data_IF_077029695499
#
_entry.id   IF_077029695499
#
_cell.length_a   1.000
_cell.length_b   1.000
_cell.length_c   1.000
_cell.angle_alpha   90.00
_cell.angle_beta   90.00
_cell.angle_gamma   90.00
#
_symmetry.space_group_name_H-M   'P 1'
#
loop_
_entity.id
_entity.type
_entity.pdbx_description
1 polymer ?
#
# COMPACT_ATOMS: atom_id res chain seq x y z
N UNK A 1 -73.51 -42.74 -47.12
CA UNK A 1 -72.27 -42.85 -47.25
C UNK A 1 -71.40 -41.24 -47.09
N UNK A 2 -70.74 -40.91 -46.07
CA UNK A 2 -69.71 -39.45 -46.32
C UNK A 2 -68.86 -39.52 -45.51
N UNK A 3 -67.73 -39.78 -46.41
CA UNK A 3 -66.24 -39.96 -46.61
C UNK A 3 -65.71 -38.89 -45.67
N UNK A 4 -65.11 -38.76 -44.48
CA UNK A 4 -64.40 -37.56 -44.31
C UNK A 4 -64.04 -36.77 -45.08
N UNK A 5 -63.64 -35.65 -45.27
CA UNK A 5 -62.63 -34.97 -45.58
C UNK A 5 -61.03 -35.08 -45.43
N UNK A 6 -60.02 -35.08 -46.27
CA UNK A 6 -58.75 -35.35 -46.09
C UNK A 6 -57.89 -34.42 -45.44
N UNK A 7 -58.54 -33.15 -45.63
CA UNK A 7 -58.19 -32.04 -45.32
C UNK A 7 -57.91 -32.06 -43.88
N UNK A 8 -58.68 -33.24 -42.83
CA UNK A 8 -59.45 -32.67 -41.90
C UNK A 8 -57.85 -33.29 -40.98
N UNK A 9 -57.66 -34.39 -41.48
CA UNK A 9 -56.44 -35.34 -41.12
C UNK A 9 -54.65 -34.92 -41.11
N UNK A 10 -54.99 -34.03 -42.35
CA UNK A 10 -53.64 -33.42 -42.67
C UNK A 10 -53.84 -32.31 -41.59
N UNK A 11 -54.44 -31.69 -41.50
CA UNK A 11 -54.14 -30.55 -40.05
C UNK A 11 -53.92 -31.38 -38.74
N UNK A 12 -54.51 -32.20 -38.60
CA UNK A 12 -54.49 -32.97 -36.92
C UNK A 12 -53.03 -33.24 -37.04
N UNK A 13 -52.73 -34.02 -37.83
CA UNK A 13 -51.38 -34.50 -38.21
C UNK A 13 -50.59 -33.56 -38.43
N UNK A 14 -50.02 -32.19 -38.56
CA UNK A 14 -49.59 -31.21 -38.58
C UNK A 14 -49.46 -30.44 -37.41
N UNK A 15 -50.38 -30.69 -36.86
CA UNK A 15 -50.92 -30.19 -35.41
C UNK A 15 -50.21 -31.14 -33.99
N UNK A 16 -50.13 -32.31 -34.67
CA UNK A 16 -49.68 -33.67 -33.59
C UNK A 16 -47.90 -33.37 -33.87
N UNK A 17 -47.33 -33.30 -35.02
CA UNK A 17 -46.17 -33.11 -35.87
C UNK A 17 -45.13 -31.64 -34.39
N UNK A 18 -45.87 -30.69 -34.91
CA UNK A 18 -45.74 -29.23 -34.60
C UNK A 18 -45.15 -29.45 -32.33
N UNK A 19 -46.62 -30.48 -32.19
CA UNK A 19 -46.49 -30.64 -30.59
C UNK A 19 -45.41 -32.03 -30.11
N UNK A 20 -44.59 -32.91 -31.25
CA UNK A 20 -44.03 -33.65 -30.98
C UNK A 20 -42.25 -33.12 -31.37
N UNK A 21 -42.59 -32.10 -32.14
CA UNK A 21 -41.40 -31.06 -32.80
C UNK A 21 -41.05 -30.67 -30.66
N UNK A 22 -42.32 -29.40 -30.28
CA UNK A 22 -42.30 -28.68 -29.05
C UNK A 22 -41.49 -29.80 -28.62
N UNK A 23 -42.24 -30.93 -27.58
CA UNK A 23 -41.96 -31.72 -26.80
C UNK A 23 -40.34 -32.25 -27.10
N UNK A 24 -40.22 -32.65 -27.84
CA UNK A 24 -38.68 -33.10 -28.48
C UNK A 24 -37.88 -31.80 -28.17
N UNK A 25 -37.74 -31.05 -28.80
CA UNK A 25 -36.94 -29.70 -27.96
C UNK A 25 -36.77 -29.26 -27.07
N UNK A 26 -38.00 -29.46 -25.94
CA UNK A 26 -38.06 -29.27 -24.90
C UNK A 26 -37.40 -30.17 -24.37
N UNK A 27 -37.50 -31.38 -24.41
CA UNK A 27 -36.39 -32.73 -23.80
C UNK A 27 -35.06 -32.60 -24.12
N UNK A 28 -34.59 -32.14 -25.64
CA UNK A 28 -33.34 -31.99 -26.05
C UNK A 28 -32.17 -30.99 -25.11
N UNK A 29 -33.41 -29.97 -24.81
CA UNK A 29 -32.86 -28.70 -24.05
C UNK A 29 -32.41 -29.06 -22.53
N UNK A 30 -33.69 -29.67 -21.93
CA UNK A 30 -33.21 -30.42 -20.32
C UNK A 30 -31.87 -31.51 -20.66
N UNK A 31 -32.04 -32.42 -21.53
CA UNK A 31 -30.62 -32.95 -21.61
C UNK A 31 -29.60 -32.31 -21.63
N UNK A 32 -29.29 -31.34 -22.45
CA UNK A 32 -27.85 -30.33 -22.86
C UNK A 32 -28.19 -29.74 -22.08
N UNK A 33 -28.70 -28.96 -21.29
CA UNK A 33 -28.36 -28.49 -19.70
C UNK A 33 -27.50 -29.53 -18.67
N UNK A 34 -28.06 -30.27 -18.52
CA UNK A 34 -27.87 -31.35 -17.78
C UNK A 34 -26.34 -31.53 -18.22
N UNK A 35 -25.93 -31.94 -19.23
CA UNK A 35 -24.56 -32.00 -19.71
C UNK A 35 -23.67 -30.56 -19.55
N UNK A 36 -24.16 -29.66 -19.79
CA UNK A 36 -23.21 -27.99 -18.82
C UNK A 36 -23.04 -28.25 -17.83
N UNK A 37 -23.86 -28.95 -16.91
CA UNK A 37 -24.16 -28.90 -15.57
C UNK A 37 -22.73 -29.83 -15.52
N UNK A 38 -22.46 -30.73 -15.66
CA UNK A 38 -21.35 -31.72 -15.70
C UNK A 38 -20.22 -31.19 -16.18
N UNK A 39 -20.09 -30.28 -17.08
CA UNK A 39 -18.83 -29.61 -17.65
C UNK A 39 -18.54 -28.51 -16.54
N UNK A 40 -19.53 -27.64 -16.40
CA UNK A 40 -19.29 -26.39 -15.62
C UNK A 40 -19.00 -26.66 -14.19
N UNK A 41 -18.88 -27.94 -13.82
CA UNK A 41 -18.81 -28.13 -12.57
C UNK A 41 -19.08 -29.67 -11.58
N UNK A 42 -17.47 -29.93 -11.70
CA UNK A 42 -17.18 -31.00 -10.46
C UNK A 42 -16.08 -30.24 -9.72
N UNK A 43 -16.05 -29.07 -9.22
CA UNK A 43 -15.06 -29.01 -8.38
C UNK A 43 -15.25 -28.99 -6.77
N UNK A 44 -15.92 -30.57 -6.55
CA UNK A 44 -15.70 -31.15 -5.25
C UNK A 44 -14.86 -32.37 -4.98
N UNK A 45 -13.71 -32.06 -5.77
CA UNK A 45 -12.74 -33.40 -5.47
C UNK A 45 -12.82 -33.75 -3.93
N UNK A 46 -13.13 -34.26 -3.37
CA UNK A 46 -12.79 -34.82 -1.56
C UNK A 46 -11.05 -34.80 -1.94
N UNK A 47 -10.74 -33.93 -1.24
CA UNK A 47 -9.11 -34.27 -0.92
C UNK A 47 -9.42 -35.62 -0.03
N UNK A 48 -9.61 -36.46 -0.29
CA UNK A 48 -8.86 -38.07 0.59
C UNK A 48 -8.10 -37.29 1.41
N UNK A 49 -8.06 -37.33 2.73
CA UNK A 49 -6.90 -37.34 3.41
C UNK A 49 -6.18 -38.79 2.95
N UNK A 50 -4.29 -37.91 3.05
CA UNK A 50 -3.36 -39.08 2.71
C UNK A 50 -3.93 -40.21 3.79
N UNK A 51 -3.70 -41.06 3.02
CA UNK A 51 -3.85 -42.67 4.36
C UNK A 51 -2.44 -42.56 4.81
N UNK A 52 -2.35 -42.77 6.00
CA UNK A 52 -2.01 -42.98 6.77
C UNK A 52 -1.14 -44.07 6.55
N UNK A 53 -0.21 -44.48 5.65
CA UNK A 53 0.54 -45.67 5.82
C UNK A 53 1.39 -45.90 7.38
N UNK A 54 1.21 -46.68 7.69
CA UNK A 54 1.73 -46.93 9.40
C UNK A 54 3.12 -47.08 8.55
N UNK A 55 3.38 -45.71 9.45
CA UNK A 55 4.91 -45.50 9.09
C UNK A 55 5.59 -46.88 10.66
N UNK A 56 5.88 -48.13 9.73
CA UNK A 56 7.02 -48.76 10.66
C UNK A 56 8.40 -47.59 11.10
N UNK A 57 8.32 -47.13 12.28
CA UNK A 57 9.33 -46.21 12.71
C UNK A 57 10.61 -47.03 13.11
N UNK A 58 10.98 -46.88 12.25
CA UNK A 58 12.83 -46.77 11.81
C UNK A 58 13.31 -45.82 11.88
N UNK A 59 13.58 -45.80 13.44
CA UNK A 59 14.26 -44.59 14.11
C UNK A 59 15.65 -44.50 13.25
N UNK A 60 15.44 -43.97 11.81
CA UNK A 60 16.94 -43.53 11.29
C UNK A 60 17.35 -42.92 12.27
N UNK A 61 18.70 -42.69 12.64
CA UNK A 61 19.56 -42.35 13.56
C UNK A 61 19.50 -41.07 12.17
N UNK A 62 18.94 -39.78 12.98
CA UNK A 62 19.14 -38.43 12.13
C UNK A 62 20.45 -38.28 12.87
N UNK A 63 21.45 -37.97 11.82
CA UNK A 63 22.86 -37.46 11.87
C UNK A 63 22.46 -35.80 11.90
N UNK A 64 22.80 -35.54 12.83
CA UNK A 64 22.69 -33.68 13.57
C UNK A 64 23.49 -33.31 13.12
N UNK A 65 24.76 -34.15 12.82
CA UNK A 65 25.86 -33.36 12.05
C UNK A 65 25.56 -32.49 10.82
N UNK A 66 24.58 -33.09 10.08
CA UNK A 66 23.95 -32.40 8.70
C UNK A 66 23.24 -31.81 8.92
N UNK A 67 22.70 -31.47 9.94
CA UNK A 67 21.54 -30.05 9.85
C UNK A 67 22.66 -29.27 10.34
N UNK A 68 23.31 -29.36 11.23
CA UNK A 68 24.73 -28.30 11.46
C UNK A 68 25.67 -28.03 10.05
N UNK A 69 25.72 -28.32 9.04
CA UNK A 69 25.84 -27.65 7.83
C UNK A 69 24.99 -26.92 6.72
N UNK A 70 23.21 -26.57 7.08
CA UNK A 70 22.64 -26.00 6.54
C UNK A 70 22.75 -24.39 7.31
N UNK A 71 23.34 -24.21 5.91
CA UNK A 71 24.03 -22.70 6.26
C UNK A 71 22.35 -22.23 6.35
N UNK A 72 21.34 -22.16 6.30
CA UNK A 72 20.01 -21.47 5.96
C UNK A 72 19.63 -20.69 6.75
N UNK A 73 20.51 -19.64 7.68
CA UNK A 73 20.11 -18.50 8.37
C UNK A 73 21.76 -17.77 8.42
N UNK A 74 22.86 -18.83 7.64
CA UNK A 74 23.96 -18.05 7.34
C UNK A 74 23.87 -16.88 6.27
N UNK A 75 23.55 -15.13 6.77
CA UNK A 75 24.15 -14.40 6.51
C UNK A 75 25.31 -14.75 5.36
N UNK A 76 25.23 -15.07 4.17
CA UNK A 76 26.06 -14.83 3.39
C UNK A 76 27.57 -13.37 3.65
N UNK A 77 28.33 -14.09 3.89
CA UNK A 77 29.78 -12.98 3.64
C UNK A 77 29.07 -11.74 2.57
N UNK A 78 28.84 -10.52 3.37
CA UNK A 78 28.84 -9.64 1.91
C UNK A 78 30.11 -8.71 1.51
N UNK A 79 30.49 -9.79 0.34
CA UNK A 79 31.53 -9.73 -0.93
C UNK A 79 31.28 -8.70 -1.01
N UNK A 80 31.04 -7.55 -0.68
CA UNK A 80 31.69 -6.26 -0.48
C UNK A 80 32.75 -5.79 -1.11
N UNK A 81 32.97 -5.49 -1.82
CA UNK A 81 34.35 -4.87 -2.74
C UNK A 81 34.28 -3.48 -1.80
N UNK A 82 35.02 -3.23 -0.40
CA UNK A 82 34.28 -2.22 0.28
C UNK A 82 34.19 -1.10 0.43
N UNK A 83 34.88 -0.44 -0.88
CA UNK A 83 35.46 1.01 -0.81
C UNK A 83 35.06 2.06 -1.89
N UNK A 84 34.56 1.60 -2.93
CA UNK A 84 33.42 2.29 -3.79
C UNK A 84 32.38 3.13 -3.35
N UNK A 85 31.49 1.96 -3.17
CA UNK A 85 30.05 1.70 -3.20
C UNK A 85 29.33 2.00 -2.14
N UNK A 86 30.04 2.26 -0.82
CA UNK A 86 30.15 3.10 0.84
C UNK A 86 30.11 4.21 0.76
N UNK A 87 30.90 5.00 -0.44
CA UNK A 87 31.30 6.57 -0.20
C UNK A 87 31.17 7.13 -1.36
N UNK A 88 30.45 6.24 -2.02
CA UNK A 88 29.56 7.38 -3.38
C UNK A 88 28.61 7.93 -2.93
N UNK A 89 28.84 9.22 -3.45
CA UNK A 89 27.61 10.55 -3.01
C UNK A 89 26.31 10.39 -3.42
N UNK A 90 25.18 10.79 -2.86
CA UNK A 90 24.02 10.52 -3.61
C UNK A 90 23.59 11.20 -4.86
N UNK A 91 22.79 10.78 -5.94
CA UNK A 91 22.58 11.27 -7.15
C UNK A 91 21.71 12.36 -6.89
N UNK A 92 22.63 13.19 -7.76
CA UNK A 92 21.36 14.26 -7.79
C UNK A 92 20.50 14.66 -8.95
N UNK A 93 20.13 13.48 -9.76
CA UNK A 93 19.30 13.05 -10.42
C UNK A 93 17.60 12.71 -9.44
N UNK A 94 16.98 13.43 -10.34
CA UNK A 94 15.17 13.33 -10.18
C UNK A 94 14.65 12.34 -10.09
N UNK A 95 15.26 10.97 -9.75
CA UNK A 95 14.40 9.74 -9.70
C UNK A 95 14.02 9.75 -8.19
N UNK A 96 13.45 8.48 -8.52
CA UNK A 96 12.57 7.44 -6.57
C UNK A 96 12.82 6.34 -7.19
N UNK A 97 13.45 5.65 -6.02
CA UNK A 97 13.21 4.44 -6.39
C UNK A 97 12.44 3.44 -5.67
N UNK A 98 11.31 2.74 -5.89
CA UNK A 98 10.48 2.47 -6.00
C UNK A 98 10.28 1.01 -5.75
N UNK A 99 11.14 -0.09 -6.11
CA UNK A 99 11.98 -1.10 -5.34
C UNK A 99 12.76 -2.04 -6.48
N UNK A 100 13.68 -2.91 -4.96
CA UNK A 100 14.32 -3.53 -5.67
C UNK A 100 14.49 -5.58 -5.76
N UNK A 101 15.14 -5.88 -6.73
CA UNK A 101 15.28 -6.94 -6.82
C UNK A 101 16.53 -7.65 -6.77
N UNK A 102 16.86 -8.20 -5.77
CA UNK A 102 18.71 -8.94 -5.54
C UNK A 102 18.13 -10.47 -6.09
N UNK A 103 19.27 -10.55 -6.69
CA UNK A 103 19.43 -12.04 -7.02
C UNK A 103 20.37 -12.69 -6.27
N UNK A 104 20.64 -13.48 -5.78
CA UNK A 104 22.49 -14.43 -5.91
C UNK A 104 23.33 -14.51 -7.15
N UNK A 105 22.74 -13.91 -8.37
CA UNK A 105 23.77 -13.47 -9.07
C UNK A 105 23.63 -12.03 -9.10
N UNK A 106 24.35 -11.08 -8.90
CA UNK A 106 24.70 -9.76 -8.36
C UNK A 106 23.97 -9.49 -10.16
N UNK A 107 24.47 -9.45 -11.28
CA UNK A 107 24.33 -8.87 -12.43
C UNK A 107 22.75 -8.89 -13.22
N UNK A 108 22.07 -10.36 -12.12
CA UNK A 108 20.48 -10.32 -12.96
C UNK A 108 19.54 -9.99 -11.61
N UNK A 109 20.33 -8.68 -10.99
CA UNK A 109 18.89 -8.13 -10.35
C UNK A 109 18.76 -6.80 -10.84
N UNK A 110 17.17 -6.48 -10.40
CA UNK A 110 16.50 -5.22 -11.29
C UNK A 110 16.44 -4.63 -10.04
N UNK A 111 15.56 -3.71 -10.18
CA UNK A 111 15.18 -2.12 -9.59
C UNK A 111 14.02 -1.24 -10.33
N UNK A 112 12.95 -1.44 -10.29
CA UNK A 112 11.86 -0.11 -10.26
C UNK A 112 12.04 1.21 -10.05
N UNK A 113 12.71 1.93 -10.99
CA UNK A 113 12.89 3.39 -10.69
C UNK A 113 11.87 4.60 -11.49
N UNK A 114 11.14 5.28 -10.79
CA UNK A 114 10.40 6.22 -11.40
C UNK A 114 11.14 7.89 -11.51
N UNK A 115 10.56 8.53 -12.47
CA UNK A 115 10.98 9.92 -12.32
C UNK A 115 10.34 10.76 -11.33
N UNK A 116 10.58 11.35 -10.65
CA UNK A 116 10.24 12.41 -9.58
C UNK A 116 8.70 13.04 -9.99
N UNK A 117 7.78 12.60 -9.16
CA UNK A 117 6.63 13.29 -10.02
C UNK A 117 5.73 12.47 -10.78
N UNK A 118 6.22 11.12 -11.56
CA UNK A 118 5.70 10.24 -12.17
C UNK A 118 5.58 9.26 -10.76
N UNK A 119 3.75 8.51 -11.10
CA UNK A 119 3.50 7.69 -10.10
C UNK A 119 4.00 5.92 -10.46
N UNK A 120 4.30 5.93 -12.08
CA UNK A 120 4.40 4.65 -12.15
C UNK A 120 6.28 4.30 -12.29
N UNK A 121 6.19 3.42 -12.04
CA UNK A 121 8.07 3.01 -11.79
C UNK A 121 8.51 2.35 -13.39
N UNK A 122 9.48 2.26 -14.11
CA UNK A 122 10.19 1.30 -14.97
C UNK A 122 10.86 0.43 -14.49
N UNK A 123 11.03 -0.88 -14.76
CA UNK A 123 11.52 -2.01 -14.46
C UNK A 123 13.08 -2.02 -15.30
N UNK A 124 13.82 -2.05 -14.61
CA UNK A 124 15.61 -1.49 -14.56
C UNK A 124 16.31 -2.83 -14.49
N UNK A 125 17.18 -3.07 -15.29
CA UNK A 125 18.05 -4.54 -14.82
C UNK A 125 19.88 -4.21 -15.23
N UNK A 126 20.38 -4.50 -14.05
CA UNK A 126 21.87 -3.95 -13.60
C UNK A 126 22.61 -3.98 -15.61
N UNK A 127 23.35 -2.66 -15.58
CA UNK A 127 23.66 -2.32 -17.31
C UNK A 127 22.50 -1.55 -18.10
N UNK A 128 21.62 -1.68 -17.51
CA UNK A 128 20.79 -0.46 -17.99
C UNK A 128 20.46 0.47 -17.76
N UNK A 129 20.34 1.41 -19.02
CA UNK A 129 20.45 3.22 -18.85
C UNK A 129 19.00 3.48 -18.04
N UNK A 130 19.16 4.47 -17.21
CA UNK A 130 17.72 4.73 -16.26
C UNK A 130 17.67 6.09 -17.43
N UNK A 131 16.37 7.19 -16.34
CA UNK A 131 16.40 8.48 -17.08
C UNK A 131 17.34 9.32 -15.97
N UNK A 132 17.75 10.56 -17.41
CA UNK A 132 18.82 11.27 -16.60
C UNK A 132 20.39 10.82 -17.22
N UNK A 133 20.21 9.51 -17.58
CA UNK A 133 21.62 8.99 -18.55
C UNK A 133 22.34 8.46 -17.62
N UNK A 134 22.41 8.06 -16.67
CA UNK A 134 22.96 7.19 -15.35
C UNK A 134 22.69 5.62 -16.17
N UNK A 135 23.59 4.36 -15.56
CA UNK A 135 23.29 3.49 -16.03
C UNK A 135 23.47 2.43 -14.68
N UNK A 136 22.36 1.96 -14.23
CA UNK A 136 22.51 1.27 -13.09
C UNK A 136 23.68 -0.05 -13.10
N UNK A 137 24.27 0.00 -12.34
CA UNK A 137 25.39 -0.61 -12.06
C UNK A 137 25.57 -1.64 -11.12
N UNK A 138 25.14 -1.76 -9.94
CA UNK A 138 24.46 -2.61 -9.08
C UNK A 138 23.07 -2.10 -8.19
N UNK A 139 22.54 -3.11 -7.70
CA UNK A 139 21.21 -3.46 -7.03
C UNK A 139 21.49 -3.91 -5.76
N UNK A 140 21.37 -3.02 -4.15
CA UNK A 140 21.24 -3.42 -3.18
C UNK A 140 20.31 -3.49 -2.44
N UNK A 141 19.87 -4.05 -1.16
CA UNK A 141 17.83 -3.98 -0.40
C UNK A 141 18.00 -2.89 -0.12
N UNK A 142 18.62 -1.86 0.27
CA UNK A 142 18.19 -0.56 0.84
C UNK A 142 18.75 0.31 -0.43
N UNK A 143 19.46 -0.11 -1.34
CA UNK A 143 19.82 1.33 -2.60
C UNK A 143 19.95 0.66 -3.41
N UNK A 144 20.22 1.60 -4.87
CA UNK A 144 20.87 1.04 -6.13
C UNK A 144 22.28 1.99 -6.25
N UNK A 145 23.20 1.72 -7.30
CA UNK A 145 24.03 2.37 -7.53
C UNK A 145 24.14 2.91 -8.91
N UNK A 146 24.13 3.94 -9.57
CA UNK A 146 24.02 4.60 -10.88
C UNK A 146 25.17 5.38 -11.02
N UNK A 147 25.80 4.55 -12.13
CA UNK A 147 27.22 4.99 -12.89
C UNK A 147 26.64 6.11 -13.89
N UNK A 148 27.86 7.62 -13.89
CA UNK A 148 27.44 8.55 -14.28
C UNK A 148 28.54 9.19 -14.95
N UNK A 149 28.85 8.96 -16.24
CA UNK A 149 30.20 9.46 -16.63
C UNK A 149 31.25 8.65 -15.57
N UNK A 150 31.03 7.22 -15.71
CA UNK A 150 32.57 6.88 -14.90
C UNK A 150 32.25 6.69 -13.45
N UNK A 151 31.49 7.61 -13.13
CA UNK A 151 31.28 7.73 -11.13
C UNK A 151 29.88 7.21 -11.05
N UNK A 152 30.39 6.26 -9.42
CA UNK A 152 28.69 5.78 -8.84
C UNK A 152 28.32 6.63 -8.62
N UNK A 153 27.33 7.13 -8.29
CA UNK A 153 25.95 7.71 -7.24
C UNK A 153 25.06 6.78 -6.85
N UNK A 154 24.75 6.89 -5.46
CA UNK A 154 23.78 6.20 -4.98
C UNK A 154 22.29 6.97 -4.96
N UNK A 155 21.28 5.88 -5.53
CA UNK A 155 19.98 6.08 -5.26
C UNK A 155 19.00 5.34 -3.92
N UNK A 156 18.83 5.64 -2.92
CA UNK A 156 18.21 5.47 -2.02
C UNK A 156 16.66 5.20 -1.61
N UNK A 157 16.06 4.53 -1.18
CA UNK A 157 14.51 4.66 -1.02
C UNK A 157 14.69 6.05 0.02
N UNK A 158 13.15 6.38 -0.51
CA UNK A 158 13.10 7.06 0.19
C UNK A 158 12.28 6.74 1.36
N UNK A 159 13.11 7.32 2.61
CA UNK A 159 12.45 7.24 3.79
C UNK A 159 11.25 7.70 4.20
N UNK A 160 10.22 7.29 3.74
CA UNK A 160 8.52 7.61 4.49
C UNK A 160 8.89 6.79 6.28
N UNK A 161 8.82 7.17 6.96
CA UNK A 161 9.12 6.89 8.44
C UNK A 161 7.55 6.19 8.79
N UNK A 162 7.31 5.07 8.16
CA UNK A 162 6.28 4.21 8.27
C UNK A 162 6.33 3.42 9.52
N UNK A 163 7.46 3.02 10.06
CA UNK A 163 7.66 2.75 11.18
C UNK A 163 8.07 3.47 12.57
N UNK A 164 7.36 4.19 13.24
CA UNK A 164 8.02 4.91 14.58
C UNK A 164 9.14 3.54 14.86
N UNK A 165 10.22 4.24 15.30
CA UNK A 165 11.07 3.28 16.03
C UNK A 165 12.50 3.90 16.29
N UNK A 166 12.77 4.22 14.74
CA UNK A 166 14.48 5.04 15.36
C UNK A 166 14.65 6.62 14.98
N UNK A 167 15.18 7.32 16.22
CA UNK A 167 15.36 8.35 16.05
C UNK A 167 16.16 9.27 14.72
N UNK A 168 15.49 10.44 14.21
CA UNK A 168 16.27 10.58 13.48
C UNK A 168 17.60 10.92 13.07
N UNK A 169 18.44 9.98 12.02
CA UNK A 169 19.90 10.65 12.24
C UNK A 169 20.07 12.21 11.45
N UNK A 170 20.54 13.09 12.83
CA UNK A 170 20.49 14.23 12.43
C UNK A 170 21.64 14.42 11.25
N UNK A 171 20.11 15.03 9.90
CA UNK A 171 21.45 15.70 8.82
C UNK A 171 22.02 16.93 9.12
N UNK A 172 23.09 17.52 9.58
CA UNK A 172 23.53 18.79 9.54
C UNK A 172 22.74 20.09 8.95
N UNK A 173 22.00 19.57 8.26
CA UNK A 173 21.66 20.82 7.47
C UNK A 173 20.87 21.45 6.57
N UNK A 174 19.62 21.18 7.54
CA UNK A 174 18.09 21.95 7.42
C UNK A 174 18.43 23.64 8.18
N UNK A 175 18.36 24.42 7.08
CA UNK A 175 17.88 25.98 8.02
C UNK A 175 17.06 25.87 9.61
N UNK A 176 18.73 26.11 10.78
CA UNK A 176 17.47 25.93 11.97
C UNK A 176 16.56 27.28 12.09
N UNK A 177 16.08 28.29 10.80
CA UNK A 177 15.27 28.96 10.93
C UNK A 177 13.74 28.68 11.22
N UNK A 178 13.63 27.41 10.39
CA UNK A 178 12.33 26.89 9.85
C UNK A 178 11.65 26.61 11.20
N UNK A 179 12.47 25.48 12.17
CA UNK A 179 11.37 24.98 13.09
C UNK A 179 12.02 25.79 14.32
N UNK A 180 12.69 26.97 14.11
CA UNK A 180 12.49 28.07 14.98
C UNK A 180 11.08 28.95 15.11
N UNK A 181 11.12 28.84 13.83
CA UNK A 181 9.53 29.50 13.03
C UNK A 181 8.48 29.25 13.57
N UNK A 182 8.17 27.97 13.43
CA UNK A 182 7.07 26.97 13.79
C UNK A 182 7.12 26.44 14.88
N UNK A 183 8.03 26.52 15.70
CA UNK A 183 7.77 26.69 17.22
C UNK A 183 7.27 27.75 18.12
N UNK A 184 7.83 29.19 17.44
CA UNK A 184 7.09 30.48 17.62
C UNK A 184 5.58 30.53 17.21
N UNK A 185 5.21 30.11 16.37
CA UNK A 185 3.82 29.56 15.60
C UNK A 185 2.98 29.02 16.70
N UNK A 186 3.58 27.94 16.60
CA UNK A 186 2.74 27.02 17.44
C UNK A 186 2.71 27.97 18.82
N UNK A 187 3.78 28.26 19.41
CA UNK A 187 3.62 28.88 20.54
C UNK A 187 2.57 30.19 20.80
N UNK A 188 2.29 30.85 20.04
CA UNK A 188 1.42 31.70 19.41
C UNK A 188 -0.04 31.21 19.22
N UNK A 189 0.22 29.93 18.52
CA UNK A 189 -1.36 29.59 19.01
C UNK A 189 -1.85 28.83 19.77
N UNK A 190 -0.91 28.24 20.53
CA UNK A 190 -1.61 27.83 22.06
C UNK A 190 -1.95 28.89 22.95
N UNK A 191 -1.03 30.54 23.11
CA UNK A 191 -1.87 31.80 23.58
C UNK A 191 -3.39 32.05 23.25
N UNK A 192 -2.89 32.30 22.25
CA UNK A 192 -4.78 32.89 21.30
C UNK A 192 -5.87 31.68 21.72
N UNK A 193 -5.38 30.43 21.34
CA UNK A 193 -6.48 29.10 22.27
C UNK A 193 -7.00 29.32 23.31
N UNK A 194 -5.80 30.25 24.39
CA UNK A 194 -5.29 30.43 25.62
C UNK A 194 -6.73 31.04 26.33
N UNK A 195 -6.29 32.57 25.41
CA UNK A 195 -7.49 34.24 25.45
C UNK A 195 -8.63 33.94 25.23
N UNK A 196 -9.12 33.33 23.82
CA UNK A 196 -9.85 33.13 22.67
C UNK A 196 -10.18 32.00 22.53
N UNK A 197 -9.98 31.15 22.94
CA UNK A 197 -10.78 29.79 22.19
C UNK A 197 -11.53 29.69 21.18
N UNK A 198 -12.33 30.15 20.90
CA UNK A 198 -13.78 30.16 19.64
C UNK A 198 -13.36 30.93 19.46
N UNK A 199 -12.56 32.16 18.91
CA UNK A 199 -12.49 32.85 17.96
C UNK A 199 -11.14 32.16 17.48
N UNK A 200 -10.39 31.66 18.01
CA UNK A 200 -9.05 30.93 17.36
C UNK A 200 -9.14 29.84 16.52
N UNK A 201 -10.53 28.91 17.41
CA UNK A 201 -11.03 27.36 16.29
C UNK A 201 -11.92 28.31 15.11
N UNK A 202 -12.35 29.69 15.13
CA UNK A 202 -13.18 30.12 14.25
C UNK A 202 -12.25 30.33 12.97
N UNK A 203 -10.83 30.72 13.42
CA UNK A 203 -9.90 31.66 12.36
C UNK A 203 -9.37 30.51 11.79
N UNK A 204 -8.77 29.00 12.63
CA UNK A 204 -8.35 28.17 12.09
C UNK A 204 -9.20 26.67 11.19
N UNK A 205 -10.85 27.61 10.63
CA UNK A 205 -12.22 27.30 10.57
C UNK A 205 -12.39 25.66 10.97
N UNK A 206 -12.11 25.60 12.37
CA UNK A 206 -12.40 23.94 13.30
C UNK A 206 -13.62 24.30 14.03
N UNK A 207 -14.40 23.70 13.92
CA UNK A 207 -16.23 23.39 14.64
C UNK A 207 -15.88 22.66 15.27
N UNK A 208 -16.37 22.82 16.78
CA UNK A 208 -16.33 21.96 17.73
C UNK A 208 -17.47 20.84 17.56
N UNK A 209 -17.85 19.84 17.31
CA UNK A 209 -18.87 19.16 17.32
C UNK A 209 -18.88 17.74 18.03
N UNK A 210 -19.59 18.01 19.36
CA UNK A 210 -19.21 16.25 20.22
C UNK A 210 -17.73 16.25 20.44
N UNK A 211 -17.55 15.14 20.18
CA UNK A 211 -15.77 14.35 20.48
C UNK A 211 -15.43 14.93 18.84
N UNK A 212 -14.68 16.23 19.16
CA UNK A 212 -13.37 16.03 17.94
C UNK A 212 -14.02 17.87 17.28
N UNK A 213 -13.21 18.13 16.19
CA UNK A 213 -13.37 19.20 15.22
C UNK A 213 -13.70 19.12 14.32
N UNK A 214 -14.60 19.45 13.59
CA UNK A 214 -14.86 19.31 11.87
C UNK A 214 -14.44 20.36 11.21
N UNK A 215 -13.52 19.99 10.30
CA UNK A 215 -12.74 21.13 9.43
C UNK A 215 -14.08 21.77 8.07
N UNK A 216 -14.42 23.12 8.80
CA UNK A 216 -15.06 23.95 7.61
C UNK A 216 -13.92 24.43 6.40
N UNK A 217 -15.16 25.36 5.65
CA UNK A 217 -14.25 25.75 4.17
C UNK A 217 -13.51 26.98 4.57
N UNK A 218 -14.04 27.31 5.76
CA UNK A 218 -12.99 28.60 6.01
C UNK A 218 -11.72 28.68 6.40
N UNK A 219 -11.04 27.31 6.43
CA UNK A 219 -10.01 26.77 6.76
C UNK A 219 -8.97 27.09 6.34
N UNK A 220 -7.54 27.66 6.24
CA UNK A 220 -6.88 28.48 5.37
C UNK A 220 -6.15 27.24 4.53
N UNK A 221 -5.77 27.41 3.27
CA UNK A 221 -5.65 26.80 2.26
C UNK A 221 -4.19 26.37 2.99
N UNK A 222 -3.12 26.94 2.98
CA UNK A 222 -1.92 26.45 3.01
C UNK A 222 -2.34 25.43 4.34
N UNK A 223 -2.88 25.59 5.44
CA UNK A 223 -3.03 24.25 6.58
C UNK A 223 -3.56 23.10 6.10
N UNK A 224 -4.67 23.30 5.21
CA UNK A 224 -5.26 22.11 4.45
C UNK A 224 -4.09 20.86 3.41
N UNK A 225 -3.22 22.38 2.47
CA UNK A 225 -2.64 21.59 2.00
C UNK A 225 -1.60 20.85 2.55
N UNK A 226 -0.83 21.79 3.71
CA UNK A 226 0.81 21.38 4.04
C UNK A 226 0.02 19.79 5.09
N UNK A 227 -1.44 20.09 5.49
CA UNK A 227 -1.44 19.02 6.51
C UNK A 227 -2.19 17.69 5.71
N UNK A 228 -2.42 17.91 4.39
CA UNK A 228 -3.41 17.28 3.84
C UNK A 228 -4.72 16.88 4.16
N UNK A 229 -5.53 17.96 5.02
CA UNK A 229 -6.81 18.08 5.60
C UNK A 229 -7.75 18.76 4.12
N UNK A 230 -9.22 18.26 4.18
CA UNK A 230 -10.47 18.40 3.57
C UNK A 230 -11.38 18.88 4.23
N UNK A 231 -11.90 19.74 3.63
CA UNK A 231 -13.59 20.79 4.35
C UNK A 231 -14.57 19.11 4.57
N UNK A 232 -15.18 18.89 5.80
CA UNK A 232 -15.93 18.04 5.94
C UNK A 232 -14.96 16.85 7.28
N UNK A 233 -13.72 17.16 7.22
CA UNK A 233 -12.41 15.90 7.58
C UNK A 233 -13.01 16.38 9.43
N UNK A 234 -13.38 15.46 10.14
CA UNK A 234 -13.86 15.31 11.94
C UNK A 234 -12.13 14.91 12.51
N UNK A 235 -11.58 16.02 12.98
CA UNK A 235 -10.49 15.51 13.65
C UNK A 235 -10.68 15.35 15.34
N UNK A 236 -10.75 14.16 15.29
CA UNK A 236 -11.10 12.56 17.05
C UNK A 236 -9.77 12.91 17.37
N UNK A 237 -8.42 12.37 17.55
CA UNK A 237 -7.63 12.82 18.45
C UNK A 237 -6.60 13.37 17.81
N UNK A 238 -5.99 13.39 19.05
CA UNK A 238 -4.12 13.71 19.05
C UNK A 238 -3.40 13.16 19.85
N UNK A 239 -2.08 12.48 19.45
CA UNK A 239 -1.57 11.40 20.16
C UNK A 239 -2.30 10.43 20.92
N UNK A 240 -3.41 9.73 20.38
CA UNK A 240 -4.10 8.86 21.18
C UNK A 240 -5.17 9.75 21.69
N UNK A 241 -5.32 10.53 22.51
CA UNK A 241 -5.95 11.77 22.79
C UNK A 241 -7.01 12.11 22.50
N UNK A 242 -8.32 11.77 23.23
CA UNK A 242 -9.37 12.37 22.25
C UNK A 242 -9.52 13.66 22.39
N UNK A 243 -9.98 14.88 21.04
CA UNK A 243 -10.04 15.95 20.80
C UNK A 243 -11.92 16.58 21.07
N UNK A 244 -11.81 17.77 21.48
CA UNK A 244 -13.16 18.52 21.23
C UNK A 244 -13.83 19.07 22.35
N UNK A 245 -12.12 19.41 23.76
CA UNK A 245 -12.32 20.19 24.92
C UNK A 245 -10.82 21.37 24.46
N UNK A 246 -11.68 22.38 24.34
CA UNK A 246 -10.32 23.32 24.01
C UNK A 246 -9.60 23.26 25.25
N UNK A 247 -10.11 23.06 26.56
CA UNK A 247 -8.96 23.55 27.38
C UNK A 247 -8.29 22.12 28.09
N UNK A 248 -8.56 21.09 27.51
CA UNK A 248 -8.14 19.92 27.33
C UNK A 248 -6.91 19.68 25.97
N UNK A 249 -7.44 20.12 25.28
CA UNK A 249 -6.49 20.18 23.89
C UNK A 249 -5.40 20.98 24.10
N UNK A 250 -5.55 22.35 24.80
CA UNK A 250 -4.14 23.41 25.14
C UNK A 250 -3.16 22.14 25.76
N UNK A 251 -2.92 21.50 26.54
CA UNK A 251 -2.31 20.26 27.45
C UNK A 251 -1.36 19.42 26.19
N UNK A 252 -2.42 18.69 25.51
CA UNK A 252 -1.89 18.26 24.22
C UNK A 252 -0.76 19.24 23.15
N UNK A 253 -1.49 20.32 22.87
CA UNK A 253 -0.80 21.04 21.95
C UNK A 253 0.42 21.52 22.60
N UNK A 254 0.88 21.59 23.86
CA UNK A 254 1.83 21.67 24.91
C UNK A 254 3.29 20.95 24.37
N UNK A 255 2.23 19.46 24.76
CA UNK A 255 2.98 18.58 24.56
C UNK A 255 3.89 17.99 23.19
N UNK A 256 2.78 18.75 22.17
CA UNK A 256 3.12 18.44 20.48
C UNK A 256 4.56 19.83 20.54
N UNK A 257 4.55 20.74 20.94
CA UNK A 257 5.30 21.75 20.89
C UNK A 257 6.70 21.42 21.33
N UNK A 258 6.71 20.53 22.65
CA UNK A 258 7.79 20.32 23.57
C UNK A 258 8.08 18.87 22.04
N UNK A 259 7.50 17.69 21.90
CA UNK A 259 7.99 16.64 21.22
C UNK A 259 8.22 16.59 19.66
N UNK A 260 8.01 17.97 19.44
CA UNK A 260 7.94 18.44 17.89
C UNK A 260 7.37 17.26 16.85
N UNK A 261 6.49 16.40 17.79
CA UNK A 261 5.50 15.67 16.72
C UNK A 261 4.46 15.35 17.15
N UNK A 262 3.21 15.28 16.52
CA UNK A 262 2.08 15.35 15.93
C UNK A 262 1.47 14.03 15.16
N UNK A 263 0.22 13.02 15.65
CA UNK A 263 -0.04 12.21 15.32
C UNK A 263 -1.71 12.43 15.50
N UNK A 264 -1.75 12.71 14.23
CA UNK A 264 -3.84 13.44 14.55
C UNK A 264 -4.57 12.02 13.58
N UNK A 265 -5.61 11.89 14.20
CA UNK A 265 -6.34 10.94 13.60
C UNK A 265 -7.67 11.49 13.16
N UNK A 266 -8.11 11.35 12.56
CA UNK A 266 -9.21 12.00 11.57
C UNK A 266 -10.27 11.13 10.41
N UNK A 267 -11.32 11.66 10.58
CA UNK A 267 -12.77 10.77 9.94
C UNK A 267 -12.80 11.65 9.15
N UNK A 268 -12.86 11.15 7.73
CA UNK A 268 -13.43 11.64 6.07
C UNK A 268 -14.12 10.42 5.98
N UNK A 269 -15.59 10.99 5.47
CA UNK A 269 -16.71 9.90 5.17
C UNK A 269 -16.71 9.40 6.07
N UNK A 270 -16.75 8.05 5.97
CA UNK A 270 -16.92 6.80 6.72
C UNK A 270 -15.20 6.07 7.24
N UNK A 271 -14.28 6.45 6.65
CA UNK A 271 -12.73 6.21 6.71
C UNK A 271 -12.22 6.98 7.62
N UNK A 272 -11.75 5.95 8.81
CA UNK A 272 -10.26 6.68 9.54
C UNK A 272 -9.07 7.04 8.77
N UNK A 273 -8.04 8.30 8.89
CA UNK A 273 -7.35 8.24 8.37
C UNK A 273 -6.44 8.75 9.81
N UNK A 274 -4.84 8.59 10.08
CA UNK A 274 -4.08 8.87 10.58
C UNK A 274 -2.72 9.66 9.46
N UNK A 275 -3.18 10.67 10.27
CA UNK A 275 -1.82 11.92 9.78
C UNK A 275 -0.31 12.26 10.94
N UNK A 276 0.90 12.36 10.48
CA UNK A 276 1.89 12.72 11.05
C UNK A 276 2.94 13.59 10.76
N UNK A 277 3.05 14.51 11.67
CA UNK A 277 3.64 15.78 11.11
C UNK A 277 4.96 16.41 12.19
N UNK A 278 5.91 16.67 11.83
CA UNK A 278 6.99 16.55 12.52
C UNK A 278 7.28 18.65 12.50
N UNK A 279 7.67 18.95 13.77
CA UNK A 279 7.87 20.51 13.56
C UNK A 279 9.38 21.15 14.09
#
# INVERSE_FOLDING_TARGET
MKTPSLTSITQYNRQIARLIMLVATLYFAWRMSSLLWLLAGQDKMPLNPPAQSQQTSTSAMVDSSRLASFTLFKSAPIESSPNAAANAPETALQLKLDGVFVSVEKTRSSAIISEQGQTVGKLYKVGQQVAGGATLSAVFVDKVLLQRNGNDEVLRFVKTNLLGGDAPVTTPNAPANTGAQARQMLGQAINRLNTDPSGYLAEMGLLAKGQGYEISDNAPAHLRRSIGLRTGDKILKLNGQVLGNPQADKDLLQQVQQSGHARIEILRGSQTLTIEQTF
#
